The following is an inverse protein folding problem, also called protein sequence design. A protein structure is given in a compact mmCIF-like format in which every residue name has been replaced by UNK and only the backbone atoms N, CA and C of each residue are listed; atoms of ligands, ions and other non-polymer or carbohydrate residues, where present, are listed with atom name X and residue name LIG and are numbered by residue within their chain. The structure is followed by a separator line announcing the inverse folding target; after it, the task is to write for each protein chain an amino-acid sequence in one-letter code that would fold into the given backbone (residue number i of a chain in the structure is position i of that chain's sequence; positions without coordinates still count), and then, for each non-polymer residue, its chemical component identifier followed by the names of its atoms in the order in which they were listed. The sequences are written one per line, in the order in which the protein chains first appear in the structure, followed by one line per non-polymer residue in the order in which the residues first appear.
data_IF_668750747807
#
_entry.id   IF_668750747807
#
_cell.length_a   1.000
_cell.length_b   1.000
_cell.length_c   1.000
_cell.angle_alpha   90.00
_cell.angle_beta   90.00
_cell.angle_gamma   90.00
#
_symmetry.space_group_name_H-M   'P 1'
#
loop_
_entity.id
_entity.type
_entity.pdbx_description
1 polymer ?
#
# COMPACT_ATOMS: atom_id res chain seq x y z
N UNK A 1 -16.59 16.94 -8.76
CA UNK A 1 -17.34 16.70 -7.74
C UNK A 1 -18.01 17.94 -6.71
N UNK A 2 -19.46 18.41 -6.96
CA UNK A 2 -20.01 18.84 -5.39
C UNK A 2 -19.68 18.37 -4.47
N UNK A 3 -19.12 19.08 -3.12
CA UNK A 3 -18.76 19.08 -1.89
C UNK A 3 -19.19 18.03 -1.27
N UNK A 4 -21.02 18.53 -0.95
CA UNK A 4 -22.06 17.40 -0.49
C UNK A 4 -22.00 16.34 -0.75
N UNK A 5 -22.01 15.79 -2.55
CA UNK A 5 -22.24 14.36 -3.05
C UNK A 5 -20.71 14.26 -3.04
N UNK A 6 -19.81 14.27 -2.32
CA UNK A 6 -18.77 13.66 -1.83
C UNK A 6 -18.67 13.03 -0.55
N UNK A 7 -19.65 13.73 0.34
CA UNK A 7 -19.32 13.85 1.44
C UNK A 7 -20.27 12.23 1.59
N UNK A 8 -21.19 12.17 0.85
CA UNK A 8 -22.52 10.66 0.94
C UNK A 8 -22.02 9.91 0.20
N UNK A 9 -20.86 9.80 -0.45
CA UNK A 9 -20.02 8.43 -0.95
C UNK A 9 -18.83 8.40 -0.24
N UNK A 10 -18.17 9.20 0.64
CA UNK A 10 -16.66 8.93 1.14
C UNK A 10 -16.75 9.11 2.63
N UNK A 11 -16.42 8.70 3.19
CA UNK A 11 -16.21 9.01 4.72
C UNK A 11 -15.55 9.52 5.21
N UNK A 12 -15.11 10.42 5.96
CA UNK A 12 -14.19 10.83 6.47
C UNK A 12 -13.36 9.88 7.40
N UNK A 13 -11.84 9.79 7.21
CA UNK A 13 -11.46 8.97 8.09
C UNK A 13 -11.45 9.96 10.00
N UNK A 14 -11.64 11.02 9.88
CA UNK A 14 -12.02 11.48 11.37
C UNK A 14 -13.25 11.01 11.75
N UNK A 15 -14.10 10.51 11.09
CA UNK A 15 -15.56 10.60 11.42
C UNK A 15 -15.76 9.28 11.86
N UNK A 16 -14.81 8.53 11.55
CA UNK A 16 -14.73 6.50 11.34
C UNK A 16 -14.74 6.23 12.54
N UNK A 17 -15.92 5.23 13.49
CA UNK A 17 -15.84 4.84 14.78
C UNK A 17 -14.95 4.17 14.83
N UNK A 18 -14.42 3.57 16.48
CA UNK A 18 -13.79 2.96 16.61
C UNK A 18 -14.07 1.29 16.47
N UNK A 19 -15.27 1.49 16.14
CA UNK A 19 -15.93 -0.47 15.95
C UNK A 19 -16.02 -0.25 14.73
N UNK A 20 -16.66 0.36 13.42
CA UNK A 20 -16.03 0.83 12.38
C UNK A 20 -14.87 0.40 11.79
N UNK A 21 -13.51 0.83 12.33
CA UNK A 21 -12.00 0.84 12.33
C UNK A 21 -11.60 -0.69 12.57
N UNK A 22 -11.99 -0.66 13.59
CA UNK A 22 -11.93 -2.49 14.08
C UNK A 22 -12.54 -3.66 12.64
N UNK A 23 -13.66 -3.34 12.23
CA UNK A 23 -14.25 -4.17 11.28
C UNK A 23 -13.62 -3.70 10.21
N UNK A 24 -13.15 -3.11 10.03
CA UNK A 24 -12.35 -2.76 8.47
C UNK A 24 -10.99 -2.98 8.59
N UNK A 25 -10.48 -3.17 9.73
CA UNK A 25 -9.42 -4.11 10.13
C UNK A 25 -9.44 -5.10 9.35
N UNK A 26 -10.41 -6.45 10.41
CA UNK A 26 -10.42 -7.14 10.30
C UNK A 26 -10.81 -8.20 8.81
N UNK A 27 -11.84 -7.15 7.94
CA UNK A 27 -11.43 -7.43 6.37
C UNK A 27 -10.04 -7.20 5.90
N UNK A 28 -9.05 -6.18 6.10
CA UNK A 28 -8.31 -5.78 5.75
C UNK A 28 -7.18 -7.27 6.10
N UNK A 29 -7.22 -7.53 7.05
CA UNK A 29 -6.30 -8.71 7.45
C UNK A 29 -6.93 -9.93 6.80
N UNK A 30 -7.85 -10.33 6.65
CA UNK A 30 -9.00 -11.41 5.64
C UNK A 30 -8.16 -11.45 4.63
N UNK A 31 -8.46 -10.33 3.91
CA UNK A 31 -7.59 -9.89 2.45
C UNK A 31 -6.20 -10.14 2.09
N UNK A 32 -5.88 -9.24 2.76
CA UNK A 32 -4.09 -9.12 2.87
C UNK A 32 -2.92 -9.71 3.73
N UNK A 33 -3.64 -10.04 4.61
CA UNK A 33 -2.96 -10.51 6.16
C UNK A 33 -2.84 -9.42 6.76
N UNK A 34 -1.71 -10.24 7.72
CA UNK A 34 -1.08 -8.98 8.74
C UNK A 34 0.42 -8.56 8.30
N UNK A 35 1.14 -7.40 8.76
CA UNK A 35 2.99 -6.78 8.32
C UNK A 35 3.30 -7.82 8.77
N UNK A 36 3.31 -8.66 9.58
CA UNK A 36 4.02 -9.78 10.17
C UNK A 36 4.38 -10.66 8.84
N UNK A 37 2.85 -11.10 8.87
CA UNK A 37 2.50 -12.77 7.77
C UNK A 37 1.51 -11.77 6.69
N UNK A 38 2.08 -11.31 5.82
CA UNK A 38 1.13 -10.59 4.57
C UNK A 38 1.14 -11.39 3.36
N UNK A 39 -0.23 -11.21 2.73
CA UNK A 39 -0.61 -12.37 1.94
C UNK A 39 -1.13 -11.34 0.70
N UNK A 40 -0.94 -12.10 -0.27
CA UNK A 40 -1.47 -11.45 -1.66
C UNK A 40 -1.74 -12.65 -2.77
N UNK A 41 -3.43 -12.51 -2.99
CA UNK A 41 -4.16 -13.21 -3.73
C UNK A 41 -4.12 -12.60 -5.20
N UNK A 42 -2.94 -13.76 -6.00
CA UNK A 42 -3.05 -12.62 -7.33
C UNK A 42 -3.02 -13.91 -8.08
N UNK A 43 -3.63 -14.90 -7.74
CA UNK A 43 -3.84 -16.25 -8.75
C UNK A 43 -2.62 -16.58 -9.31
N UNK A 44 -2.30 -16.84 -10.46
CA UNK A 44 -1.44 -17.44 -11.75
C UNK A 44 0.35 -16.67 -11.32
N UNK A 45 0.11 -15.04 -10.97
CA UNK A 45 0.80 -14.47 -10.90
C UNK A 45 1.57 -14.47 -9.74
N UNK A 46 0.95 -15.23 -8.10
CA UNK A 46 1.95 -15.62 -7.25
C UNK A 46 3.35 -16.25 -7.54
N UNK A 47 3.02 -17.50 -7.93
CA UNK A 47 4.33 -18.14 -8.73
C UNK A 47 5.41 -17.52 -9.34
N UNK A 48 4.68 -16.80 -10.10
CA UNK A 48 5.71 -15.92 -11.15
C UNK A 48 6.77 -15.07 -10.37
N UNK A 49 5.96 -14.51 -9.51
CA UNK A 49 6.36 -13.24 -8.72
C UNK A 49 7.07 -13.86 -7.24
N UNK A 50 6.89 -14.92 -6.92
CA UNK A 50 7.32 -15.77 -5.90
C UNK A 50 6.92 -15.32 -4.67
N UNK A 51 5.66 -14.84 -4.87
CA UNK A 51 4.53 -14.05 -3.80
C UNK A 51 4.36 -15.56 -2.59
N UNK A 52 5.43 -16.55 -2.36
CA UNK A 52 5.21 -16.87 -0.99
C UNK A 52 5.32 -16.67 0.40
N UNK A 53 4.66 -17.55 0.94
CA UNK A 53 4.80 -16.69 2.62
C UNK A 53 6.54 -16.29 3.06
N UNK A 54 7.26 -17.23 3.30
CA UNK A 54 8.47 -16.82 3.19
C UNK A 54 9.24 -15.75 2.54
N UNK A 55 9.00 -15.44 1.42
CA UNK A 55 9.75 -14.33 0.42
C UNK A 55 8.35 -12.97 0.93
N UNK A 56 7.31 -13.25 1.11
CA UNK A 56 6.18 -11.82 1.32
C UNK A 56 7.15 -12.20 3.11
N UNK A 57 7.56 -12.46 3.94
CA UNK A 57 7.23 -12.22 5.17
C UNK A 57 8.57 -11.46 5.39
N UNK A 58 9.87 -11.95 4.06
CA UNK A 58 11.54 -11.45 4.25
C UNK A 58 10.85 -9.78 3.81
N UNK A 59 10.40 -9.96 2.78
CA UNK A 59 9.80 -8.52 2.11
C UNK A 59 9.47 -7.45 2.68
N UNK A 60 8.55 -7.64 3.61
CA UNK A 60 8.01 -7.05 4.32
C UNK A 60 8.94 -6.44 5.61
N UNK A 61 9.85 -7.48 5.87
CA UNK A 61 10.65 -7.28 7.40
C UNK A 61 11.72 -6.02 6.88
N UNK A 62 12.36 -5.95 5.48
CA UNK A 62 13.27 -5.32 4.70
C UNK A 62 12.09 -3.69 4.76
N UNK A 63 11.01 -3.82 3.99
CA UNK A 63 9.83 -2.61 3.67
C UNK A 63 10.16 -2.14 5.18
N UNK A 64 9.40 -2.45 6.26
CA UNK A 64 9.00 -1.63 7.50
C UNK A 64 10.46 -1.43 7.96
N UNK A 65 11.63 -1.62 7.52
CA UNK A 65 13.08 -0.67 7.96
C UNK A 65 13.35 -0.16 6.97
N UNK A 66 13.18 -0.11 5.66
CA UNK A 66 14.04 0.64 5.23
C UNK A 66 13.06 1.57 4.09
N UNK A 67 12.04 1.09 4.27
CA UNK A 67 10.97 1.95 3.42
C UNK A 67 10.03 2.83 3.90
N UNK A 68 9.16 1.84 5.13
CA UNK A 68 7.72 2.51 5.85
C UNK A 68 7.88 4.43 6.40
N UNK A 69 9.28 4.56 6.70
CA UNK A 69 9.57 5.67 7.81
C UNK A 69 9.52 7.25 6.61
N UNK A 70 9.39 6.51 4.92
CA UNK A 70 9.01 7.04 3.93
C UNK A 70 7.48 7.02 3.49
N UNK A 71 7.26 5.77 3.68
CA UNK A 71 6.27 5.55 2.38
C UNK A 71 5.15 5.14 3.31
N UNK A 72 4.89 5.00 4.58
CA UNK A 72 4.28 4.91 5.30
C UNK A 72 3.76 3.47 5.51
N UNK A 73 3.18 2.50 6.33
CA UNK A 73 2.54 1.08 6.63
C UNK A 73 1.90 0.97 5.54
N UNK A 74 0.88 1.17 4.55
CA UNK A 74 0.91 0.97 3.76
C UNK A 74 0.89 1.60 2.29
N UNK A 75 2.18 1.84 1.94
CA UNK A 75 2.93 2.62 1.07
C UNK A 75 2.21 3.83 0.74
N UNK A 76 1.17 4.62 1.06
CA UNK A 76 0.31 6.03 0.77
C UNK A 76 1.34 6.88 0.82
N UNK A 77 2.94 7.22 1.03
CA UNK A 77 3.63 8.27 0.78
C UNK A 77 3.40 9.05 1.91
N UNK A 78 2.94 8.47 3.17
CA UNK A 78 2.66 9.59 4.46
C UNK A 78 3.20 8.77 5.48
N UNK A 79 4.83 8.55 4.67
CA UNK A 79 5.41 8.06 6.58
C UNK A 79 6.09 9.04 7.40
N UNK A 80 6.22 8.87 8.41
CA UNK A 80 6.37 9.80 9.66
C UNK A 80 7.85 11.06 8.73
N UNK A 81 8.78 10.52 8.21
CA UNK A 81 9.50 11.48 7.86
C UNK A 81 8.90 12.17 6.29
N UNK A 82 8.21 11.86 5.64
CA UNK A 82 7.59 11.91 4.33
C UNK A 82 7.20 13.49 4.13
N UNK A 83 7.23 14.52 4.98
CA UNK A 83 6.86 15.80 5.38
C UNK A 83 8.12 16.40 4.71
N UNK A 84 9.44 16.03 4.83
CA UNK A 84 10.35 16.44 5.10
C UNK A 84 11.62 16.45 4.01
N UNK A 85 10.45 15.04 3.26
CA UNK A 85 11.24 14.60 1.95
C UNK A 85 11.08 15.34 0.78
N UNK A 86 11.74 15.82 -0.06
CA UNK A 86 11.78 16.43 -1.53
C UNK A 86 12.56 16.02 -3.13
N UNK A 87 11.77 15.40 -3.51
CA UNK A 87 10.25 15.00 -3.62
C UNK A 87 9.63 14.54 -3.16
N UNK A 88 8.32 14.95 -2.39
CA UNK A 88 7.38 13.81 -1.77
C UNK A 88 7.60 12.39 -2.05
N UNK A 89 7.45 11.14 -0.88
CA UNK A 89 7.51 10.15 -1.18
C UNK A 89 6.07 9.26 -2.56
N UNK A 90 6.64 8.64 -2.99
CA UNK A 90 5.91 8.46 -4.24
C UNK A 90 4.64 7.41 -3.10
N UNK A 91 3.06 7.39 -3.63
CA UNK A 91 2.21 6.86 -3.38
C UNK A 91 2.39 5.46 -4.20
N UNK A 92 2.75 4.10 -3.75
CA UNK A 92 3.00 3.06 -3.86
C UNK A 92 1.62 2.14 -4.27
N UNK A 93 0.76 2.44 -3.99
CA UNK A 93 -0.89 1.72 -3.88
C UNK A 93 -1.60 2.13 -5.71
N UNK A 94 -0.40 2.87 -6.65
CA UNK A 94 -0.92 3.39 -7.55
C UNK A 94 -0.56 2.13 -8.82
N UNK A 95 0.89 1.69 -8.04
CA UNK A 95 1.36 0.70 -9.29
C UNK A 95 2.27 1.29 -10.27
N UNK A 96 2.63 2.73 -9.90
CA UNK A 96 3.22 3.68 -10.35
C UNK A 96 4.69 4.15 -10.45
N UNK A 97 5.71 3.05 -11.03
CA UNK A 97 6.95 3.21 -10.57
C UNK A 97 8.05 3.78 -11.49
N UNK A 98 8.84 4.85 -10.57
CA UNK A 98 9.90 5.51 -11.77
C UNK A 98 10.71 4.60 -12.53
N UNK A 99 11.60 4.45 -11.42
CA UNK A 99 12.42 3.46 -11.65
C UNK A 99 12.39 1.69 -11.17
N UNK A 100 11.99 0.58 -12.52
CA UNK A 100 11.72 -0.76 -12.27
C UNK A 100 13.24 -1.32 -12.81
N UNK A 101 13.58 -2.79 -12.34
CA UNK A 101 14.78 -3.24 -12.54
C UNK A 101 13.85 -4.23 -13.33
N UNK A 102 13.20 -4.28 -14.17
CA UNK A 102 12.65 -5.14 -15.23
C UNK A 102 11.99 -3.80 -16.60
N UNK A 103 13.01 -4.68 -18.06
CA UNK A 103 12.66 -3.82 -18.77
C UNK A 103 11.54 -3.38 -19.41
N UNK A 104 11.45 -2.09 -19.62
CA UNK A 104 10.45 -1.37 -19.75
C UNK A 104 9.71 -1.61 -21.37
N UNK A 105 9.41 -2.57 -21.84
CA UNK A 105 8.64 -3.12 -23.22
C UNK A 105 7.49 -1.91 -23.37
N UNK A 106 6.95 -1.97 -22.36
CA UNK A 106 5.89 -0.77 -22.49
C UNK A 106 5.56 0.33 -21.50
N UNK A 107 6.36 0.92 -21.26
CA UNK A 107 6.57 2.23 -20.67
C UNK A 107 5.86 3.53 -21.74
N UNK A 108 4.66 3.27 -21.52
CA UNK A 108 3.70 4.79 -21.81
C UNK A 108 4.54 5.96 -20.40
N UNK A 109 5.69 6.49 -21.08
CA UNK A 109 6.15 7.81 -20.21
C UNK A 109 4.73 8.58 -20.89
N UNK A 110 4.39 9.55 -19.53
CA UNK A 110 3.63 10.55 -19.52
C UNK A 110 4.76 11.69 -18.42
#
# INVERSE_FOLDING_TARGET
MPEQQRKDVLLDIADVSSDQRRELNGELIKIFGSPAHPTAKVGELEKTLKLDEETLKEGSTVYRQQCLHCHGLSGDGRGATAPWVNPHPRDYRQGIFKFTSSGQEEGRRK
#
